data_IF_931056712200
#
_entry.id   IF_931056712200
#
_cell.length_a   1.000
_cell.length_b   1.000
_cell.length_c   1.000
_cell.angle_alpha   90.00
_cell.angle_beta   90.00
_cell.angle_gamma   90.00
#
_symmetry.space_group_name_H-M   'P 1'
#
loop_
_entity.id
_entity.type
_entity.pdbx_description
1 polymer ?
#
# COMPACT_ATOMS: atom_id res chain seq x y z
N UNK A 1 -9.96 -1.20 -18.43
CA UNK A 1 -8.36 -1.78 -18.03
C UNK A 1 -8.33 -3.09 -18.51
N UNK A 2 -8.02 -3.18 -20.16
CA UNK A 2 -7.55 -3.73 -20.97
C UNK A 2 -5.95 -3.90 -20.85
N UNK A 3 -5.45 -4.24 -20.19
CA UNK A 3 -4.34 -4.04 -19.43
C UNK A 3 -3.19 -3.77 -20.24
N UNK A 4 -2.45 -2.20 -19.99
CA UNK A 4 -1.75 -1.44 -20.96
C UNK A 4 -1.96 -1.48 -22.26
N UNK A 5 -3.38 -1.97 -22.58
CA UNK A 5 -3.27 -2.65 -24.09
C UNK A 5 -2.86 -3.98 -24.47
N UNK A 6 -3.10 -4.90 -23.70
CA UNK A 6 -3.31 -5.98 -23.64
C UNK A 6 -2.30 -7.50 -23.27
N UNK A 7 -1.33 -7.23 -22.24
CA UNK A 7 -0.63 -7.82 -21.14
C UNK A 7 1.09 -7.19 -21.98
N UNK A 8 1.81 -6.64 -20.87
CA UNK A 8 3.18 -6.59 -20.97
C UNK A 8 3.64 -7.38 -20.43
N UNK A 9 4.99 -8.20 -20.95
CA UNK A 9 5.99 -7.97 -21.09
C UNK A 9 6.41 -7.14 -22.85
N UNK A 10 5.65 -7.25 -23.57
CA UNK A 10 5.68 -7.15 -25.15
C UNK A 10 4.69 -6.25 -25.86
N UNK A 11 3.67 -5.66 -25.39
CA UNK A 11 2.37 -5.43 -25.64
C UNK A 11 3.33 -4.38 -27.38
N UNK A 12 2.08 -4.71 -28.20
CA UNK A 12 2.67 -3.83 -29.55
C UNK A 12 2.56 -2.05 -29.41
N UNK A 13 2.45 -1.93 -28.17
CA UNK A 13 2.20 0.04 -27.94
C UNK A 13 3.58 0.40 -27.42
N UNK A 14 4.72 0.26 -27.30
CA UNK A 14 5.80 0.71 -26.92
C UNK A 14 5.29 1.40 -25.59
N UNK A 15 4.98 1.41 -24.70
CA UNK A 15 4.37 1.89 -23.48
C UNK A 15 5.34 1.90 -22.61
N UNK A 16 5.69 3.03 -22.34
CA UNK A 16 7.00 3.63 -21.37
C UNK A 16 6.52 3.32 -19.44
N UNK A 17 5.16 2.57 -19.48
CA UNK A 17 4.57 2.48 -18.17
C UNK A 17 3.74 0.96 -18.16
N UNK A 18 3.57 0.64 -16.90
CA UNK A 18 2.83 -0.90 -17.24
C UNK A 18 1.23 -0.51 -16.35
N UNK A 19 0.00 -1.55 -16.69
CA UNK A 19 -1.30 -0.82 -15.78
C UNK A 19 -1.88 -2.56 -15.85
N UNK A 20 -0.99 -3.22 -15.77
CA UNK A 20 -1.42 -4.38 -15.53
C UNK A 20 -2.22 -4.54 -14.08
N UNK A 21 -2.91 -4.90 -13.44
CA UNK A 21 -3.96 -4.91 -12.18
C UNK A 21 -2.87 -5.77 -11.45
N UNK A 22 -2.06 -6.66 -11.44
CA UNK A 22 -1.35 -7.02 -10.52
C UNK A 22 0.07 -6.22 -10.52
N UNK A 23 0.49 -5.44 -11.18
CA UNK A 23 1.53 -4.71 -10.65
C UNK A 23 1.60 -3.61 -9.47
N UNK A 24 2.94 -3.68 -8.44
CA UNK A 24 3.11 -2.69 -7.67
C UNK A 24 3.42 -1.59 -8.12
N UNK A 25 3.08 -0.34 -7.46
CA UNK A 25 3.24 1.43 -7.48
C UNK A 25 4.32 1.53 -8.27
N UNK A 26 5.83 0.78 -7.65
CA UNK A 26 6.90 0.69 -8.61
C UNK A 26 7.33 0.41 -10.04
N UNK A 27 6.60 -0.78 -10.45
CA UNK A 27 6.71 -1.70 -11.98
C UNK A 27 5.79 -1.02 -12.43
N UNK A 28 4.88 0.02 -12.00
CA UNK A 28 3.90 0.78 -13.08
C UNK A 28 4.90 1.91 -13.89
N UNK A 29 5.67 2.18 -13.39
CA UNK A 29 6.65 3.20 -13.72
C UNK A 29 6.31 4.30 -14.48
N UNK A 30 5.92 5.01 -13.17
CA UNK A 30 4.99 6.09 -13.58
C UNK A 30 5.29 7.44 -12.47
N UNK A 31 5.87 7.20 -11.66
CA UNK A 31 6.38 8.06 -10.65
C UNK A 31 8.00 8.01 -10.49
N UNK A 32 7.84 9.47 -10.14
CA UNK A 32 9.48 10.38 -11.25
C UNK A 32 9.99 10.39 -12.30
N UNK A 33 8.84 9.72 -13.40
CA UNK A 33 8.99 9.57 -14.48
C UNK A 33 8.88 10.77 -15.33
N UNK A 34 9.99 11.16 -16.46
CA UNK A 34 9.99 12.08 -17.21
C UNK A 34 8.95 12.13 -18.63
N UNK A 35 7.61 13.33 -18.23
CA UNK A 35 6.83 13.14 -19.66
C UNK A 35 7.35 13.49 -20.59
N UNK A 36 6.79 13.10 -21.63
CA UNK A 36 6.69 13.60 -22.98
C UNK A 36 6.60 14.75 -23.15
N UNK A 37 4.94 15.16 -22.95
CA UNK A 37 5.16 16.73 -22.71
C UNK A 37 4.54 16.79 -21.63
N UNK A 38 6.09 18.20 -20.77
CA UNK A 38 5.75 18.46 -19.45
C UNK A 38 5.08 20.03 -19.35
N UNK A 39 4.48 20.30 -20.61
CA UNK A 39 2.98 21.52 -20.16
C UNK A 39 3.84 22.99 -19.72
N UNK A 40 5.17 22.78 -20.61
CA UNK A 40 5.86 23.90 -19.84
C UNK A 40 6.35 24.13 -18.12
N UNK A 41 6.33 22.94 -17.70
CA UNK A 41 6.54 22.77 -16.09
C UNK A 41 7.77 22.62 -15.65
N UNK A 42 8.68 23.58 -15.42
CA UNK A 42 9.66 23.00 -14.92
C UNK A 42 10.09 21.73 -14.12
N UNK A 43 11.02 20.70 -14.49
CA UNK A 43 11.15 19.71 -13.91
C UNK A 43 10.12 18.61 -13.89
N UNK A 44 8.73 18.52 -14.20
CA UNK A 44 7.65 18.17 -14.67
C UNK A 44 8.15 16.43 -14.62
N UNK A 45 7.33 16.11 -13.57
CA UNK A 45 6.97 14.23 -13.56
C UNK A 45 5.87 13.70 -14.22
N UNK A 46 5.93 12.82 -14.74
CA UNK A 46 4.12 12.26 -14.82
C UNK A 46 3.93 12.07 -13.79
N UNK A 47 4.27 11.65 -12.59
CA UNK A 47 3.97 11.99 -10.81
C UNK A 47 4.77 12.02 -10.69
N UNK A 48 5.02 13.47 -9.48
CA UNK A 48 5.89 13.89 -9.18
C UNK A 48 5.71 13.45 -7.87
N UNK A 49 6.25 12.50 -6.78
CA UNK A 49 6.23 12.19 -5.25
C UNK A 49 5.76 12.82 -4.43
N UNK A 50 6.77 14.34 -4.21
CA UNK A 50 6.68 15.22 -3.28
C UNK A 50 5.75 16.38 -3.55
N UNK A 51 5.51 16.73 -4.63
CA UNK A 51 5.28 18.00 -5.04
C UNK A 51 4.15 17.73 -6.28
N UNK A 52 2.59 17.66 -6.19
CA UNK A 52 1.54 17.65 -7.07
C UNK A 52 1.58 18.75 -7.79
N UNK A 53 2.33 19.75 -7.91
CA UNK A 53 2.29 21.02 -8.94
C UNK A 53 2.95 20.49 -9.98
N UNK A 54 4.06 19.77 -9.74
CA UNK A 54 4.62 18.92 -10.89
C UNK A 54 4.40 17.68 -11.27
N UNK A 55 3.47 17.24 -11.04
CA UNK A 55 3.14 16.03 -11.70
C UNK A 55 1.83 16.23 -12.59
N UNK A 56 2.12 16.08 -14.00
CA UNK A 56 2.22 16.44 -15.52
C UNK A 56 -0.05 15.16 -14.89
N UNK A 57 0.59 14.40 -14.66
CA UNK A 57 -1.26 13.43 -14.13
C UNK A 57 -2.44 14.25 -13.83
N UNK A 58 -1.96 14.71 -12.62
CA UNK A 58 -2.76 16.01 -11.52
C UNK A 58 -3.17 17.20 -12.70
N UNK A 59 -2.05 17.80 -13.10
CA UNK A 59 -2.06 19.42 -14.18
C UNK A 59 -3.37 18.57 -15.54
N UNK A 60 -3.25 17.29 -16.14
CA UNK A 60 -3.96 17.23 -16.84
C UNK A 60 -5.55 17.29 -16.43
N UNK A 61 -5.59 16.60 -15.29
CA UNK A 61 -7.31 16.86 -14.93
C UNK A 61 -7.62 17.55 -14.43
N UNK A 62 -7.12 18.38 -13.71
CA UNK A 62 -7.29 20.23 -13.15
C UNK A 62 -7.39 21.33 -13.15
N UNK A 63 -6.79 21.37 -14.98
CA UNK A 63 -7.21 22.19 -15.99
C UNK A 63 -7.74 22.14 -17.09
N UNK A 64 -7.97 23.61 -17.27
CA UNK A 64 -9.03 23.39 -18.69
C UNK A 64 -8.11 24.22 -20.13
N UNK A 65 -8.25 23.87 -20.65
CA UNK A 65 -7.39 24.24 -22.66
C UNK A 65 -6.66 23.04 -23.22
N UNK A 66 -5.84 23.35 -24.12
CA UNK A 66 -5.69 21.82 -25.39
C UNK A 66 -5.13 21.03 -24.18
N UNK A 67 -4.31 20.89 -23.36
CA UNK A 67 -3.60 19.91 -23.09
C UNK A 67 -4.30 19.23 -21.95
N UNK A 68 -5.26 19.64 -21.09
CA UNK A 68 -6.15 18.81 -19.86
C UNK A 68 -6.58 17.03 -20.57
N UNK A 69 -7.09 16.51 -19.97
CA UNK A 69 -7.73 15.34 -20.18
C UNK A 69 -9.07 15.30 -19.17
N UNK A 70 -10.31 14.71 -19.70
CA UNK A 70 -9.91 14.15 -21.29
C UNK A 70 -9.95 15.35 -22.29
N UNK A 71 -9.25 15.49 -23.50
CA UNK A 71 -9.26 16.68 -24.57
C UNK A 71 -10.38 16.94 -24.72
N UNK A 72 -11.63 15.90 -25.03
CA UNK A 72 -13.18 16.03 -25.88
C UNK A 72 -13.90 15.30 -24.78
N UNK A 73 -15.27 15.61 -24.87
CA UNK A 73 -16.15 14.62 -23.91
C UNK A 73 -16.55 15.34 -23.22
N UNK A 74 -16.40 16.24 -22.02
CA UNK A 74 -16.48 16.94 -20.80
C UNK A 74 -16.18 18.12 -20.99
N UNK A 75 -16.36 19.43 -20.81
CA UNK A 75 -15.50 20.80 -19.65
C UNK A 75 -15.79 21.13 -18.64
N UNK A 76 -15.74 20.34 -17.48
CA UNK A 76 -16.62 19.90 -16.32
C UNK A 76 -14.95 19.23 -16.02
N UNK A 77 -14.49 19.89 -14.62
CA UNK A 77 -13.61 18.77 -13.82
C UNK A 77 -13.91 18.16 -12.31
N UNK A 78 -13.25 17.11 -12.69
CA UNK A 78 -13.85 16.54 -11.80
C UNK A 78 -13.31 16.63 -10.60
N UNK A 79 -13.48 17.60 -9.42
CA UNK A 79 -13.09 17.55 -8.28
C UNK A 79 -13.05 16.56 -7.30
N UNK A 80 -13.89 16.03 -7.29
CA UNK A 80 -13.38 14.67 -6.50
C UNK A 80 -12.43 13.67 -6.78
N UNK A 81 -12.24 13.19 -8.28
CA UNK A 81 -10.98 13.12 -9.09
C UNK A 81 -9.63 13.82 -8.65
N UNK A 82 -9.56 15.16 -9.01
CA UNK A 82 -8.97 15.68 -8.49
C UNK A 82 -8.21 15.81 -7.31
N UNK A 83 -8.95 15.56 -5.94
CA UNK A 83 -8.29 15.72 -4.80
C UNK A 83 -7.86 14.24 -4.21
N UNK A 84 -8.35 13.45 -4.98
CA UNK A 84 -8.35 11.82 -4.62
C UNK A 84 -6.79 11.55 -4.97
N UNK A 85 -6.12 11.79 -6.13
CA UNK A 85 -5.40 11.80 -6.58
C UNK A 85 -4.06 12.55 -6.12
N UNK A 86 -4.74 13.85 -5.61
CA UNK A 86 -4.06 15.05 -4.99
C UNK A 86 -3.17 14.61 -3.87
N UNK A 87 -4.63 13.98 -2.91
CA UNK A 87 -4.52 13.45 -2.04
C UNK A 87 -3.61 12.17 -1.71
N UNK A 88 -3.42 10.92 -2.46
CA UNK A 88 -2.97 10.20 -2.91
C UNK A 88 -1.19 10.39 -3.03
N UNK A 89 -1.13 11.58 -3.69
CA UNK A 89 0.34 11.68 -3.97
C UNK A 89 1.02 12.57 -3.09
N UNK A 90 0.24 13.31 -2.33
CA UNK A 90 0.61 14.08 -0.78
C UNK A 90 0.94 13.29 0.43
N UNK A 91 -0.14 12.05 0.64
CA UNK A 91 -0.13 11.01 1.52
C UNK A 91 0.71 9.82 1.21
N UNK A 92 -0.58 9.27 0.52
CA UNK A 92 -0.15 7.62 -0.02
C UNK A 92 1.88 7.56 -0.66
N UNK A 93 1.75 8.43 -1.39
CA UNK A 93 3.14 8.59 -2.42
C UNK A 93 4.41 8.97 -1.71
N UNK A 94 4.24 9.22 -0.58
CA UNK A 94 5.02 10.14 0.24
C UNK A 94 5.79 8.84 0.80
N UNK A 95 5.27 7.64 1.27
CA UNK A 95 5.79 6.40 2.10
C UNK A 95 6.58 5.57 0.97
N UNK A 96 7.73 5.38 1.64
CA UNK A 96 8.23 4.37 0.92
C UNK A 96 7.61 3.62 0.06
N UNK A 97 8.07 3.00 -1.72
CA UNK A 97 7.46 2.28 -2.06
C UNK A 97 8.21 1.20 -2.48
N UNK A 98 9.35 0.64 -1.80
CA UNK A 98 9.99 -0.53 -2.28
C UNK A 98 11.41 -0.68 -0.63
N UNK A 99 11.54 -1.79 -0.21
CA UNK A 99 12.26 -2.28 0.64
C UNK A 99 13.66 -1.25 1.08
N UNK A 100 14.39 -1.09 -0.26
CA UNK A 100 15.66 0.22 -0.65
C UNK A 100 15.12 1.66 -0.68
N UNK A 101 14.12 1.88 -0.63
CA UNK A 101 13.73 3.44 -0.37
C UNK A 101 13.37 4.00 1.15
N UNK A 102 12.87 2.34 1.94
CA UNK A 102 12.52 2.04 3.00
C UNK A 102 13.95 2.69 3.98
N UNK A 103 14.62 1.57 3.66
CA UNK A 103 16.22 1.51 3.97
C UNK A 103 16.85 2.89 3.80
N UNK A 104 16.47 4.22 3.22
CA UNK A 104 16.85 5.24 3.00
C UNK A 104 16.69 5.80 3.80
N UNK A 105 15.55 5.89 4.37
CA UNK A 105 14.94 6.62 5.38
C UNK A 105 15.48 6.25 6.57
N UNK A 106 15.88 5.30 7.34
CA UNK A 106 15.95 4.88 8.58
C UNK A 106 17.55 4.87 8.91
N UNK A 107 18.34 4.25 7.42
CA UNK A 107 19.54 3.42 7.96
C UNK A 107 20.45 4.89 6.95
N UNK A 108 21.88 4.89 7.43
CA UNK A 108 22.53 5.71 6.95
C UNK A 108 22.68 5.54 5.41
N UNK A 109 22.96 4.22 5.15
CA UNK A 109 23.12 3.82 3.53
C UNK A 109 22.18 2.47 3.58
N UNK A 110 21.87 2.14 2.18
CA UNK A 110 21.45 1.22 1.48
C UNK A 110 22.26 -0.36 1.70
N UNK A 111 23.74 0.17 2.29
CA UNK A 111 24.81 -1.21 2.48
C UNK A 111 25.01 -0.78 3.80
N UNK A 112 24.59 -0.67 4.89
CA UNK A 112 24.16 -0.72 6.41
C UNK A 112 24.24 -2.41 6.73
N UNK A 113 24.97 -2.55 7.54
CA UNK A 113 24.84 -3.90 8.56
C UNK A 113 23.75 -4.53 9.01
N UNK A 114 22.84 -3.32 9.55
CA UNK A 114 21.90 -3.33 10.44
C UNK A 114 20.64 -3.14 9.60
N UNK A 115 20.46 -2.74 8.04
CA UNK A 115 19.66 -2.76 7.41
C UNK A 115 19.06 -4.03 6.82
N UNK A 116 19.75 -5.25 7.16
CA UNK A 116 18.97 -6.78 6.11
C UNK A 116 17.78 -7.11 6.29
N UNK A 117 17.20 -7.33 5.52
CA UNK A 117 15.67 -7.86 5.82
C UNK A 117 15.26 -8.56 6.78
N UNK A 118 16.29 -10.04 7.36
CA UNK A 118 16.12 -10.19 7.93
C UNK A 118 16.54 -9.84 9.08
N UNK A 119 17.12 -9.27 9.37
CA UNK A 119 17.44 -8.51 11.03
C UNK A 119 16.68 -7.77 12.16
N UNK A 120 16.83 -7.99 12.77
CA UNK A 120 16.04 -7.32 14.15
C UNK A 120 16.97 -5.95 14.61
N UNK A 121 16.48 -5.02 13.80
CA UNK A 121 17.79 -4.08 13.75
C UNK A 121 17.32 -3.20 15.74
N UNK A 122 15.94 -3.01 16.21
CA UNK A 122 15.75 -2.50 17.25
C UNK A 122 15.94 -3.54 18.51
N UNK A 123 15.43 -4.83 18.23
CA UNK A 123 15.11 -5.53 19.63
C UNK A 123 13.95 -6.21 19.42
N UNK A 124 13.11 -5.94 18.63
CA UNK A 124 11.71 -6.17 19.42
C UNK A 124 10.95 -7.53 18.91
N UNK A 125 11.86 -8.23 18.00
CA UNK A 125 11.64 -9.53 17.12
C UNK A 125 10.49 -9.43 16.12
N UNK A 126 10.67 -8.34 15.41
CA UNK A 126 10.18 -7.82 14.31
C UNK A 126 11.02 -7.75 13.35
N UNK A 127 11.59 -8.73 12.16
CA UNK A 127 12.48 -8.40 10.94
C UNK A 127 11.90 -6.60 10.25
N UNK A 128 13.24 -6.86 9.95
CA UNK A 128 12.93 -5.24 9.27
C UNK A 128 12.17 -5.09 7.96
N UNK A 129 11.97 -6.43 7.10
CA UNK A 129 11.11 -6.72 5.96
C UNK A 129 9.86 -6.82 6.44
N UNK A 130 9.54 -7.43 7.73
CA UNK A 130 7.52 -7.07 8.34
C UNK A 130 8.01 -5.58 8.81
N UNK A 131 8.75 -4.77 9.49
CA UNK A 131 8.90 -3.61 9.90
C UNK A 131 8.43 -2.51 9.06
N UNK A 132 8.99 -3.37 7.21
CA UNK A 132 8.88 -2.04 5.69
C UNK A 132 7.21 -2.28 5.53
N UNK A 133 6.54 -3.58 5.66
CA UNK A 133 5.36 -4.18 5.59
C UNK A 133 4.59 -3.67 6.45
N UNK A 134 4.76 -3.08 7.87
CA UNK A 134 3.90 -2.69 8.49
C UNK A 134 4.08 -1.07 8.47
N UNK A 135 4.96 -0.49 7.80
CA UNK A 135 4.70 0.65 8.06
C UNK A 135 5.93 1.14 9.37
N UNK A 136 6.71 0.37 10.04
CA UNK A 136 6.87 0.66 11.79
C UNK A 136 8.67 1.06 11.19
N UNK A 137 8.60 2.38 12.27
CA UNK A 137 10.70 2.15 12.71
C UNK A 137 11.00 1.36 12.79
N UNK A 138 12.20 0.77 12.35
CA UNK A 138 12.89 0.05 12.40
C UNK A 138 14.25 -0.09 13.33
N UNK A 139 14.25 1.55 13.97
CA UNK A 139 15.29 2.05 14.96
C UNK A 139 14.33 2.19 16.12
N UNK A 140 13.22 1.78 16.52
CA UNK A 140 12.25 2.31 17.88
C UNK A 140 11.86 1.20 18.38
N UNK A 141 12.29 0.42 19.10
CA UNK A 141 11.68 -0.91 19.59
C UNK A 141 10.48 -0.98 20.15
N UNK A 142 9.81 0.30 20.51
CA UNK A 142 8.07 0.79 20.69
C UNK A 142 6.87 0.78 19.78
N UNK A 143 7.85 0.99 18.59
CA UNK A 143 6.98 1.29 17.31
C UNK A 143 7.04 -0.06 16.10
N UNK A 144 5.85 -0.51 17.03
CA UNK A 144 5.71 -1.65 15.87
C UNK A 144 3.90 -2.24 15.71
N UNK A 145 3.81 -3.09 14.97
CA UNK A 145 2.49 -3.53 14.51
C UNK A 145 1.85 -4.55 15.50
N UNK A 146 0.25 -3.97 15.84
CA UNK A 146 -0.66 -4.62 16.82
C UNK A 146 -1.47 -5.22 16.72
N UNK A 147 -2.15 -6.51 16.52
CA UNK A 147 -3.27 -6.95 16.61
C UNK A 147 -3.59 -6.73 18.11
N UNK A 148 -4.74 -6.66 18.11
CA UNK A 148 -5.32 -6.17 19.80
C UNK A 148 -6.95 -7.49 19.58
N UNK A 149 -7.00 -7.98 20.85
CA UNK A 149 -8.42 -8.73 21.15
C UNK A 149 -8.70 -8.24 22.83
N UNK A 150 -9.95 -7.64 22.27
CA UNK A 150 -10.45 -7.19 23.28
C UNK A 150 -11.60 -8.04 23.70
N UNK A 151 -12.01 -8.31 25.07
CA UNK A 151 -13.17 -9.35 25.58
C UNK A 151 -13.57 -8.49 26.75
N UNK A 152 -15.09 -8.37 26.21
CA UNK A 152 -16.24 -7.67 27.46
C UNK A 152 -17.68 -8.80 27.55
N UNK A 153 -17.36 -8.69 28.70
CA UNK A 153 -18.25 -10.22 29.03
C UNK A 153 -18.49 -11.23 27.99
N UNK A 154 -19.40 -11.21 27.22
CA UNK A 154 -19.72 -12.58 26.06
C UNK A 154 -18.81 -11.86 24.74
N UNK A 155 -18.59 -10.86 24.25
CA UNK A 155 -17.99 -10.30 23.20
C UNK A 155 -16.70 -10.65 23.58
N UNK A 156 -16.16 -10.86 22.14
CA UNK A 156 -14.41 -11.17 21.88
C UNK A 156 -14.42 -10.31 20.43
N UNK A 157 -13.47 -9.31 20.22
CA UNK A 157 -13.20 -8.37 19.63
C UNK A 157 -11.87 -8.22 18.85
N UNK A 158 -11.77 -8.60 17.43
CA UNK A 158 -10.36 -8.57 17.18
C UNK A 158 -10.23 -6.95 16.59
N UNK A 159 -9.38 -6.53 16.91
CA UNK A 159 -8.75 -5.08 16.32
C UNK A 159 -7.50 -5.15 15.62
N UNK A 160 -7.43 -5.06 14.05
CA UNK A 160 -6.45 -5.09 13.18
C UNK A 160 -6.25 -3.71 12.21
N UNK A 161 -5.56 -3.08 12.37
CA UNK A 161 -4.85 -1.87 11.46
C UNK A 161 -4.41 -1.99 10.27
N UNK A 162 -5.10 -1.52 9.59
CA UNK A 162 -5.10 -2.06 8.05
C UNK A 162 -4.32 -0.68 7.16
N UNK A 163 -3.49 -1.57 6.54
CA UNK A 163 -2.00 -1.00 6.10
C UNK A 163 -2.41 -0.29 4.37
N UNK A 164 -2.48 0.54 4.04
CA UNK A 164 -2.18 1.00 2.77
C UNK A 164 -2.12 0.39 1.68
N UNK A 165 -2.83 -0.18 0.82
CA UNK A 165 -2.00 -0.99 -0.36
C UNK A 165 -1.51 -2.21 0.26
N UNK A 166 -1.52 -2.80 1.60
CA UNK A 166 -1.73 -4.43 2.08
C UNK A 166 -2.76 -5.02 2.14
N UNK A 167 -2.91 -6.06 1.92
CA UNK A 167 -4.26 -6.72 1.94
C UNK A 167 -3.49 -8.05 3.40
N UNK A 168 -4.30 -7.20 5.06
CA UNK A 168 -4.20 -8.03 6.12
C UNK A 168 -5.16 -9.12 6.26
N UNK A 169 -4.78 -10.52 5.86
CA UNK A 169 -5.41 -11.76 6.51
C UNK A 169 -5.36 -12.48 7.96
N UNK A 170 -7.03 -12.22 8.39
CA UNK A 170 -6.64 -12.99 9.79
C UNK A 170 -7.30 -14.42 9.41
N UNK A 171 -6.15 -14.95 10.24
CA UNK A 171 -6.14 -16.70 10.17
C UNK A 171 -6.34 -17.12 11.91
N UNK A 172 -6.58 -18.14 11.45
CA UNK A 172 -6.90 -19.09 13.37
C UNK A 172 -6.47 -20.28 13.18
N UNK A 173 -6.24 -21.00 14.53
CA UNK A 173 -6.37 -22.48 14.41
C UNK A 173 -6.73 -22.76 16.18
N UNK A 174 -6.94 -23.84 16.09
CA UNK A 174 -6.88 -24.73 17.50
C UNK A 174 -5.66 -25.15 18.01
N UNK A 175 -4.46 -25.11 17.16
CA UNK A 175 -3.34 -25.77 17.48
C UNK A 175 -2.01 -24.92 16.44
N UNK A 176 -1.87 -23.96 17.42
CA UNK A 176 -0.96 -22.78 17.35
C UNK A 176 0.92 -23.45 16.24
N UNK A 177 1.24 -24.52 17.21
CA UNK A 177 2.33 -25.51 16.80
C UNK A 177 2.23 -25.98 15.47
N UNK A 178 1.07 -26.21 15.37
CA UNK A 178 1.19 -27.34 13.65
C UNK A 178 0.85 -26.01 12.45
N UNK A 179 1.78 -25.17 12.00
CA UNK A 179 1.99 -24.56 10.75
C UNK A 179 0.55 -24.69 9.47
N UNK A 180 0.45 -25.94 9.46
CA UNK A 180 -0.25 -26.42 8.65
C UNK A 180 -2.29 -26.17 9.05
N UNK A 181 -2.38 -26.13 10.49
CA UNK A 181 -3.46 -25.96 10.79
C UNK A 181 -4.18 -24.77 10.74
N UNK A 182 -3.48 -23.57 10.42
CA UNK A 182 -4.23 -22.18 10.32
C UNK A 182 -4.78 -21.64 9.06
N UNK A 183 -5.96 -21.33 9.09
CA UNK A 183 -6.42 -21.23 8.12
C UNK A 183 -7.59 -19.79 8.15
N UNK A 184 -7.51 -19.32 6.89
CA UNK A 184 -8.46 -18.31 6.94
C UNK A 184 -9.73 -17.87 7.61
N UNK A 185 -10.14 -16.99 8.43
CA UNK A 185 -11.58 -16.50 9.42
C UNK A 185 -12.69 -16.15 8.10
N UNK A 186 -13.35 -16.95 8.42
CA UNK A 186 -14.70 -16.94 7.07
C UNK A 186 -15.31 -16.07 7.96
N UNK A 187 -14.85 -14.59 7.71
CA UNK A 187 -16.07 -13.42 8.32
C UNK A 187 -15.75 -12.33 7.00
N UNK A 188 -17.32 -12.10 6.65
CA UNK A 188 -17.55 -10.78 5.90
C UNK A 188 -16.29 -9.53 5.93
N UNK A 189 -16.15 -9.32 6.97
CA UNK A 189 -15.03 -8.25 7.46
C UNK A 189 -13.78 -8.90 7.25
N UNK A 190 -13.47 -10.04 6.96
CA UNK A 190 -11.72 -10.59 6.50
C UNK A 190 -11.60 -10.87 5.05
N UNK A 191 -12.45 -10.09 3.95
CA UNK A 191 -12.89 -10.55 2.69
C UNK A 191 -11.30 -9.64 2.48
N UNK A 192 -10.88 -10.35 1.24
CA UNK A 192 -9.66 -9.95 0.32
C UNK A 192 -9.98 -8.83 -0.08
N UNK A 193 -9.44 -7.54 0.50
CA UNK A 193 -9.44 -5.92 0.03
C UNK A 193 -8.05 -5.33 0.20
N UNK A 194 -7.56 -4.41 -0.92
CA UNK A 194 -6.72 -3.56 -0.56
C UNK A 194 -6.78 -2.16 -0.21
N UNK A 195 -7.02 -1.94 0.91
CA UNK A 195 -7.74 -0.40 1.56
C UNK A 195 -6.75 0.69 0.51
N UNK A 196 -7.25 2.03 0.50
CA UNK A 196 -6.53 3.00 -0.15
C UNK A 196 -5.92 3.54 1.42
N UNK A 197 -6.86 3.74 2.43
CA UNK A 197 -5.80 4.16 3.42
C UNK A 197 -5.91 3.37 4.78
N UNK A 198 -5.07 3.55 5.64
CA UNK A 198 -5.36 2.72 7.26
C UNK A 198 -6.13 2.95 7.87
N UNK A 199 -6.90 2.46 8.25
CA UNK A 199 -7.98 2.43 9.95
C UNK A 199 -8.01 1.47 10.47
N UNK A 200 -8.84 1.35 11.39
CA UNK A 200 -8.70 0.22 12.49
C UNK A 200 -9.97 -1.12 12.06
N UNK A 201 -9.87 -1.90 11.61
CA UNK A 201 -10.55 -2.68 10.97
C UNK A 201 -11.18 -4.08 12.52
N UNK A 202 -12.58 -4.17 12.73
CA UNK A 202 -13.20 -4.70 13.81
C UNK A 202 -13.88 -6.07 13.43
N UNK A 203 -13.40 -6.79 14.11
CA UNK A 203 -14.16 -8.00 13.91
C UNK A 203 -14.71 -8.44 15.25
N UNK A 204 -15.83 -9.25 14.97
CA UNK A 204 -16.58 -9.75 16.24
C UNK A 204 -16.64 -11.36 16.67
N UNK A 205 -15.56 -11.83 16.72
CA UNK A 205 -15.67 -13.06 16.89
C UNK A 205 -16.44 -14.24 17.63
N UNK A 206 -17.15 -13.71 18.64
CA UNK A 206 -18.21 -14.10 19.53
C UNK A 206 -19.26 -14.68 19.00
N UNK A 207 -19.78 -13.92 17.55
CA UNK A 207 -20.14 -14.39 16.72
C UNK A 207 -20.16 -15.97 15.88
N UNK A 208 -18.94 -16.69 16.05
CA UNK A 208 -18.41 -17.77 15.27
C UNK A 208 -18.54 -18.99 16.94
N UNK A 209 -18.45 -19.95 16.65
CA UNK A 209 -17.86 -20.95 17.41
C UNK A 209 -16.97 -21.82 17.20
N UNK A 210 -15.89 -21.12 17.53
CA UNK A 210 -14.06 -21.54 16.99
C UNK A 210 -13.71 -22.21 18.79
N UNK A 211 -14.13 -22.04 19.82
CA UNK A 211 -13.78 -22.77 20.79
C UNK A 211 -12.50 -22.01 21.20
N UNK A 212 -11.73 -22.73 21.78
CA UNK A 212 -10.05 -22.35 21.94
C UNK A 212 -9.40 -22.03 20.50
N UNK A 213 -9.04 -20.60 20.30
CA UNK A 213 -8.43 -20.38 18.92
C UNK A 213 -7.47 -19.30 19.44
N UNK A 214 -6.06 -19.31 18.54
CA UNK A 214 -5.35 -18.88 18.05
C UNK A 214 -5.21 -17.90 17.23
N UNK A 215 -5.01 -17.04 16.97
CA UNK A 215 -5.21 -15.62 15.82
C UNK A 215 -3.97 -15.46 15.63
N UNK A 216 -3.58 -14.78 13.89
CA UNK A 216 -2.44 -14.01 13.41
C UNK A 216 -3.35 -13.60 12.30
N UNK A 217 -2.14 -12.67 12.16
CA UNK A 217 -2.53 -11.50 10.62
C UNK A 217 -1.49 -12.00 9.52
N UNK A 218 -1.32 -12.63 8.45
CA UNK A 218 -0.82 -12.47 7.76
C UNK A 218 -0.78 -11.11 6.12
N UNK A 219 0.22 -10.28 6.46
CA UNK A 219 -0.05 -9.22 5.13
C UNK A 219 0.41 -10.19 3.83
N UNK A 220 -0.11 -9.22 3.03
CA UNK A 220 0.31 -9.56 1.75
C UNK A 220 0.11 -8.50 0.91
N UNK A 221 1.44 -8.10 0.28
CA UNK A 221 1.34 -7.47 -1.11
C UNK A 221 1.03 -7.69 -2.23
N UNK A 222 0.68 -6.42 -2.96
CA UNK A 222 -0.25 -6.90 -4.58
C UNK A 222 0.48 -7.33 -5.39
#
# INVERSE_FOLDING_TARGET
NCEACHESVSSRSRLHWNATFEVTTPETKIVDVKPYNHMGIPDGRLIHRFDPSKSILLERIRRNGLERMPPLGSTEIDEQAVNLIQRWITEDLSKPQSFTDWVRVYFRAVTDPDSIASLDSDGDNISNFLEFLTQTDPTDPDDFYKMKIDRHEKTVQIHVATISNTYSEIQWTATPGDHQSWKTLEVPENTHFYPASSSLRTIDVSKINLGSAFFRVRLREL
#
